data_IF_442776563105
#
_entry.id   IF_442776563105
#
_cell.length_a   1.000
_cell.length_b   1.000
_cell.length_c   1.000
_cell.angle_alpha   90.00
_cell.angle_beta   90.00
_cell.angle_gamma   90.00
#
_symmetry.space_group_name_H-M   'P 1'
#
loop_
_entity.id
_entity.type
_entity.pdbx_description
1 polymer ?
#
# COMPACT_ATOMS: atom_id res chain seq x y z
N UNK A 1 4.44 0.45 -20.35
CA UNK A 1 4.62 1.55 -19.22
C UNK A 1 2.87 1.08 -18.13
N UNK A 2 3.41 0.30 -17.88
CA UNK A 2 2.28 -0.84 -16.89
C UNK A 2 1.80 0.93 -16.20
N UNK A 3 0.27 1.41 -16.61
CA UNK A 3 -0.25 2.39 -15.26
C UNK A 3 -0.87 2.07 -14.27
N UNK A 4 0.48 2.86 -13.36
CA UNK A 4 0.39 2.88 -12.20
C UNK A 4 -1.31 3.72 -11.59
N UNK A 5 -1.77 2.60 -11.27
CA UNK A 5 -3.16 3.36 -10.94
C UNK A 5 -3.39 3.51 -9.64
N UNK A 6 -2.66 4.90 -8.92
CA UNK A 6 -3.21 5.22 -7.40
C UNK A 6 -4.84 4.75 -7.21
N UNK A 7 -4.73 3.94 -6.41
CA UNK A 7 -5.95 3.83 -5.81
C UNK A 7 -6.40 4.58 -4.61
N UNK A 8 -7.01 5.54 -4.61
CA UNK A 8 -7.35 6.58 -3.93
C UNK A 8 -8.06 6.29 -2.92
N UNK A 9 -8.11 5.34 -1.92
CA UNK A 9 -8.84 4.90 -1.05
C UNK A 9 -9.69 6.56 -0.22
N UNK A 10 -10.51 6.65 0.14
CA UNK A 10 -11.04 7.24 0.71
C UNK A 10 -10.30 8.14 1.63
N UNK A 11 -10.45 9.19 1.76
CA UNK A 11 -9.89 9.78 3.65
C UNK A 11 -10.58 9.09 5.10
N UNK A 12 -12.15 9.06 4.61
CA UNK A 12 -12.48 8.72 6.14
C UNK A 12 -12.72 7.48 6.48
N UNK A 13 -11.80 6.34 5.40
CA UNK A 13 -11.45 5.05 5.89
C UNK A 13 -10.67 4.97 7.21
N UNK A 14 -9.27 5.44 6.60
CA UNK A 14 -7.60 5.91 7.56
C UNK A 14 -7.74 6.23 9.16
N UNK A 15 -8.75 6.69 9.31
CA UNK A 15 -8.74 6.82 10.54
C UNK A 15 -8.89 5.68 11.83
N UNK A 16 -9.52 4.54 11.36
CA UNK A 16 -9.94 3.69 11.99
C UNK A 16 -8.56 2.47 11.48
N UNK A 17 -7.32 1.95 11.58
CA UNK A 17 -6.60 1.54 10.75
C UNK A 17 -7.22 -0.28 10.82
N UNK A 18 -7.88 -0.49 11.57
CA UNK A 18 -8.55 -2.00 11.50
C UNK A 18 -9.60 -2.12 10.50
N UNK A 19 -10.62 -1.35 10.19
CA UNK A 19 -11.44 -0.78 9.09
C UNK A 19 -10.69 -0.59 7.53
N UNK A 20 -9.60 0.04 7.92
CA UNK A 20 -9.03 0.40 6.60
C UNK A 20 -8.61 -0.81 5.53
N UNK A 21 -8.19 -1.74 6.84
CA UNK A 21 -6.86 -3.00 6.14
C UNK A 21 -8.15 -3.79 5.67
N UNK A 22 -9.49 -4.26 6.65
CA UNK A 22 -10.27 -4.69 5.99
C UNK A 22 -11.14 -4.64 4.69
N UNK A 23 -11.41 -3.52 4.56
CA UNK A 23 -11.46 -3.02 3.58
C UNK A 23 -10.35 -3.29 1.97
N UNK A 24 -9.26 -2.93 2.60
CA UNK A 24 -8.46 -3.58 1.55
C UNK A 24 -8.28 -5.38 0.95
N UNK A 25 -9.12 -6.35 2.22
CA UNK A 25 -9.32 -7.37 2.13
C UNK A 25 -10.54 -7.95 1.33
N UNK A 26 -11.62 -6.86 1.65
CA UNK A 26 -13.00 -6.83 0.92
C UNK A 26 -12.73 -6.45 -0.38
N UNK A 27 -11.69 -5.02 -1.06
CA UNK A 27 -11.72 -5.05 -2.08
C UNK A 27 -10.41 -6.34 -3.22
N UNK A 28 -9.86 -7.11 -2.61
CA UNK A 28 -9.29 -8.36 -2.79
C UNK A 28 -9.87 -9.83 -3.47
N UNK A 29 -10.62 -9.28 -2.27
CA UNK A 29 -11.92 -10.76 -2.63
C UNK A 29 -13.01 -10.34 -3.56
N UNK A 30 -13.11 -9.09 -3.48
CA UNK A 30 -14.11 -8.78 -4.78
C UNK A 30 -13.75 -8.92 -6.17
N UNK A 31 -12.09 -8.61 -6.28
CA UNK A 31 -11.72 -8.96 -7.20
C UNK A 31 -11.55 -7.02 -8.08
N UNK A 32 -11.99 -5.87 -6.90
CA UNK A 32 -11.84 -4.68 -7.46
C UNK A 32 -9.88 -4.27 -7.48
N UNK A 33 -9.19 -4.86 -6.72
CA UNK A 33 -8.02 -5.03 -6.56
C UNK A 33 -7.27 -6.37 -7.23
N UNK A 34 -6.26 -6.64 -8.09
CA UNK A 34 -5.74 -8.35 -7.93
C UNK A 34 -5.62 -8.41 -7.45
N UNK A 35 -5.31 -10.04 -6.76
CA UNK A 35 -3.91 -10.81 -5.79
C UNK A 35 -2.92 -10.36 -5.59
N UNK A 36 -2.38 -9.74 -4.69
CA UNK A 36 -1.05 -9.40 -4.73
C UNK A 36 -0.24 -10.44 -4.76
N UNK A 37 0.99 -10.33 -5.43
CA UNK A 37 2.20 -11.14 -5.49
C UNK A 37 2.62 -11.21 -4.69
N UNK A 38 3.10 -9.42 -4.25
CA UNK A 38 4.12 -8.88 -2.96
C UNK A 38 3.16 -7.93 -2.62
N UNK A 39 2.91 -7.62 -0.95
CA UNK A 39 3.08 -6.56 -0.49
C UNK A 39 3.86 -5.94 0.51
N UNK A 40 3.80 -5.05 0.90
CA UNK A 40 4.21 -4.35 2.16
C UNK A 40 3.45 -3.62 3.14
N UNK A 41 3.50 -3.22 4.55
CA UNK A 41 2.79 -2.83 5.45
C UNK A 41 3.64 -2.10 6.43
N UNK A 42 3.63 -1.18 6.71
CA UNK A 42 4.54 -0.17 7.57
C UNK A 42 3.41 0.41 8.67
N UNK A 43 3.69 -0.18 10.05
CA UNK A 43 2.66 0.62 11.17
C UNK A 43 3.48 1.08 11.86
N UNK A 44 3.08 2.28 12.69
CA UNK A 44 3.29 2.97 13.39
C UNK A 44 2.37 3.03 14.67
N UNK A 45 2.97 2.32 15.90
CA UNK A 45 2.28 2.50 16.99
C UNK A 45 2.30 3.51 17.77
N UNK A 46 1.14 3.70 18.90
CA UNK A 46 1.67 4.74 19.86
C UNK A 46 2.30 5.67 20.37
N UNK A 47 3.65 4.82 20.48
CA UNK A 47 4.85 4.62 21.14
C UNK A 47 5.99 5.42 20.28
N UNK A 48 5.41 5.48 18.91
CA UNK A 48 6.50 5.30 17.80
C UNK A 48 7.16 4.21 16.97
N UNK A 49 6.76 3.32 18.04
CA UNK A 49 7.32 1.66 17.44
C UNK A 49 7.01 1.18 15.76
N UNK A 50 8.12 0.82 15.53
CA UNK A 50 7.59 0.67 13.47
C UNK A 50 7.62 -0.55 13.65
N UNK A 51 6.46 -1.00 13.03
CA UNK A 51 6.91 -2.30 12.46
C UNK A 51 6.47 -2.64 10.60
N UNK A 52 7.47 -3.85 10.20
CA UNK A 52 7.42 -3.84 9.16
C UNK A 52 6.76 -5.47 8.37
N UNK A 53 6.01 -5.33 7.64
CA UNK A 53 4.87 -6.81 7.20
C UNK A 53 5.83 -7.05 5.96
N UNK A 54 5.74 -8.20 5.50
CA UNK A 54 5.94 -8.82 3.92
C UNK A 54 5.00 -9.41 3.22
N UNK A 55 3.97 -9.47 2.82
CA UNK A 55 2.90 -10.83 2.40
C UNK A 55 2.68 -10.42 1.34
N UNK A 56 2.38 -12.22 0.63
CA UNK A 56 2.49 -12.82 -0.23
C UNK A 56 3.54 -13.24 -0.95
N UNK A 57 2.66 -14.33 -1.72
CA UNK A 57 3.79 -15.55 -2.24
C UNK A 57 5.30 -15.49 -3.03
N UNK A 58 5.76 -13.86 -3.32
CA UNK A 58 7.11 -13.36 -3.69
C UNK A 58 7.87 -12.71 -2.73
N UNK A 59 6.75 -12.64 -1.74
CA UNK A 59 7.40 -11.74 -0.41
C UNK A 59 8.96 -12.11 0.10
N UNK A 60 10.27 -11.77 0.06
CA UNK A 60 11.16 -11.53 0.50
C UNK A 60 11.86 -10.23 1.15
N UNK A 61 12.38 -10.29 1.82
CA UNK A 61 13.32 -8.91 2.73
C UNK A 61 13.31 -7.68 1.54
N UNK A 62 13.72 -8.13 0.06
CA UNK A 62 14.20 -7.27 -0.82
C UNK A 62 13.25 -6.74 -1.84
N UNK A 63 12.07 -7.70 -1.89
CA UNK A 63 11.37 -7.93 -3.01
C UNK A 63 10.45 -6.66 -2.29
N UNK A 64 10.01 -6.78 -0.53
CA UNK A 64 9.04 -5.84 0.06
C UNK A 64 9.72 -4.36 -0.08
N UNK A 65 11.36 -4.52 0.45
CA UNK A 65 11.74 -3.13 0.73
C UNK A 65 12.11 -2.22 -0.89
N UNK A 66 12.04 -2.82 -2.14
CA UNK A 66 11.45 -2.44 -3.55
C UNK A 66 10.14 -1.74 -3.45
N UNK A 67 9.30 -3.03 -3.66
CA UNK A 67 7.97 -2.52 -3.40
C UNK A 67 7.42 -1.22 -2.69
N UNK A 68 8.30 -1.35 -1.55
CA UNK A 68 8.29 0.31 -0.30
C UNK A 68 8.64 1.08 -1.01
N UNK A 69 9.56 1.55 -2.02
CA UNK A 69 10.09 2.44 -2.56
C UNK A 69 9.54 2.80 -3.96
N UNK A 70 8.85 1.65 -4.71
CA UNK A 70 8.18 2.04 -5.58
C UNK A 70 6.92 2.18 -5.20
N UNK A 71 6.46 2.03 -4.26
CA UNK A 71 5.05 2.85 -3.76
C UNK A 71 5.35 4.22 -2.94
N UNK A 72 6.34 4.70 -2.78
CA UNK A 72 6.07 5.66 -2.23
C UNK A 72 6.44 6.69 -2.94
N UNK A 73 7.33 6.03 -4.33
CA UNK A 73 7.80 7.30 -5.85
C UNK A 73 6.14 7.50 -6.54
N UNK A 74 5.22 6.54 -6.16
CA UNK A 74 3.90 6.56 -7.08
C UNK A 74 3.16 7.11 -5.89
N UNK A 75 3.37 7.89 -5.11
CA UNK A 75 2.48 8.72 -4.05
C UNK A 75 3.04 9.75 -4.45
N UNK A 76 4.38 10.28 -4.57
CA UNK A 76 4.45 11.15 -4.29
C UNK A 76 4.69 11.75 -6.51
N UNK A 77 4.53 11.00 -7.01
CA UNK A 77 4.54 11.38 -8.44
C UNK A 77 3.12 11.67 -8.63
N UNK A 78 1.89 11.11 -8.45
CA UNK A 78 0.77 11.72 -8.02
C UNK A 78 0.48 12.44 -7.41
N UNK A 79 0.89 13.07 -5.96
CA UNK A 79 0.78 14.34 -5.17
C UNK A 79 1.37 15.42 -5.96
N UNK A 80 2.53 15.40 -6.64
CA UNK A 80 3.33 16.13 -7.72
C UNK A 80 3.40 16.30 -8.59
N UNK A 81 2.68 16.65 -9.46
CA UNK A 81 2.91 16.30 -11.52
C UNK A 81 3.58 17.50 -11.50
N UNK A 82 4.80 16.22 -11.99
CA UNK A 82 6.14 17.38 -12.71
C UNK A 82 5.87 18.15 -14.02
N UNK A 83 5.50 19.56 -13.48
CA UNK A 83 4.77 20.79 -14.41
C UNK A 83 3.90 21.66 -14.56
N UNK A 84 4.15 21.36 -12.81
CA UNK A 84 3.14 23.13 -12.32
C UNK A 84 4.11 24.41 -12.32
#
# INVERSE_FOLDING_TARGET
>A
MTDLKVVQLKPEGYSDPIKALKSAIEMMESGEIEPCETGALVLMGKNGAIETYGFGPKSDDLQVLGLLRLGEQVIIDGSFPKGG
#
